data_IF_706447405725
#
_entry.id   IF_706447405725
#
_cell.length_a   1.000
_cell.length_b   1.000
_cell.length_c   1.000
_cell.angle_alpha   90.00
_cell.angle_beta   90.00
_cell.angle_gamma   90.00
#
_symmetry.space_group_name_H-M   'P 1'
#
loop_
_entity.id
_entity.type
_entity.pdbx_description
1 polymer ?
#
# COMPACT_ATOMS: atom_id res chain seq x y z
N UNK A 1 1.50 -17.69 -19.73
CA UNK A 1 0.61 -17.50 -18.38
C UNK A 1 1.22 -16.24 -17.98
N UNK A 2 1.43 -15.26 -17.76
CA UNK A 2 2.07 -14.43 -16.88
C UNK A 2 1.66 -14.27 -15.64
N UNK A 3 2.32 -14.49 -14.94
CA UNK A 3 2.09 -14.98 -13.79
C UNK A 3 1.95 -13.06 -12.94
N UNK A 4 0.78 -12.91 -12.49
CA UNK A 4 0.66 -11.38 -12.03
C UNK A 4 1.24 -11.16 -10.81
N UNK A 5 2.78 -11.80 -10.42
CA UNK A 5 3.49 -11.65 -9.29
C UNK A 5 3.80 -10.06 -8.84
N UNK A 6 3.33 -9.89 -7.64
CA UNK A 6 3.80 -8.69 -7.17
C UNK A 6 5.41 -8.45 -7.76
N UNK A 7 5.67 -6.92 -7.13
CA UNK A 7 7.07 -7.18 -7.35
C UNK A 7 7.85 -7.03 -5.78
N UNK A 8 9.41 -7.90 -5.71
CA UNK A 8 9.27 -7.57 -4.41
C UNK A 8 11.38 -7.16 -4.37
N UNK A 9 11.38 -6.23 -3.71
CA UNK A 9 12.42 -5.84 -3.09
C UNK A 9 12.64 -5.36 -1.87
N UNK A 10 13.89 -5.41 -1.13
CA UNK A 10 14.31 -5.34 0.48
C UNK A 10 14.27 -3.83 0.30
N UNK A 11 13.36 -3.74 2.06
CA UNK A 11 13.41 -2.30 2.01
C UNK A 11 14.84 -2.41 3.04
N UNK A 12 16.02 -1.24 3.58
CA UNK A 12 16.57 -1.47 4.55
C UNK A 12 16.39 0.28 5.11
N UNK A 13 16.39 0.34 6.39
CA UNK A 13 15.74 1.66 7.38
C UNK A 13 16.78 1.34 8.16
N UNK A 14 17.89 2.53 7.91
CA UNK A 14 19.08 3.00 8.79
C UNK A 14 19.24 4.19 9.92
N UNK A 15 19.13 4.46 10.81
CA UNK A 15 19.13 5.60 12.13
C UNK A 15 18.45 6.58 11.33
N UNK A 16 17.13 6.04 11.14
CA UNK A 16 16.09 7.50 10.71
C UNK A 16 15.74 7.78 11.96
N UNK A 17 15.82 8.96 11.37
CA UNK A 17 14.74 10.02 12.52
C UNK A 17 13.85 11.72 11.89
N UNK A 18 12.96 12.00 12.10
CA UNK A 18 12.46 12.80 12.18
C UNK A 18 11.56 13.63 12.95
N UNK A 19 11.53 15.02 13.12
CA UNK A 19 11.28 15.93 14.02
C UNK A 19 10.35 16.96 13.42
N UNK A 20 9.34 17.25 14.05
CA UNK A 20 8.77 18.67 13.52
C UNK A 20 8.38 19.80 14.61
N UNK A 21 8.51 20.78 13.62
CA UNK A 21 7.77 21.81 14.83
C UNK A 21 9.31 23.13 14.61
N UNK A 22 9.46 24.20 15.28
CA UNK A 22 10.97 24.85 15.05
C UNK A 22 10.76 25.71 16.88
N UNK A 23 12.16 25.02 17.10
CA UNK A 23 12.38 26.19 18.47
C UNK A 23 11.99 25.08 19.48
N UNK A 24 11.35 25.83 20.48
CA UNK A 24 10.99 25.37 21.56
C UNK A 24 9.35 24.33 21.30
N UNK A 25 8.98 24.30 19.95
CA UNK A 25 7.80 23.19 19.81
C UNK A 25 8.34 22.77 18.77
N UNK A 26 9.70 22.05 18.70
CA UNK A 26 10.13 21.28 17.99
C UNK A 26 10.08 19.72 18.77
N UNK A 27 9.26 18.69 18.02
CA UNK A 27 9.21 17.73 18.57
C UNK A 27 9.72 16.27 17.65
N UNK A 28 10.70 15.65 18.18
CA UNK A 28 11.22 14.49 17.82
C UNK A 28 10.30 13.41 17.95
N UNK A 29 10.00 12.78 16.75
CA UNK A 29 9.04 11.89 16.30
C UNK A 29 9.11 10.56 15.91
N UNK A 30 10.30 10.59 15.17
CA UNK A 30 11.43 9.10 14.92
C UNK A 30 12.31 9.51 15.39
N UNK A 31 13.22 8.65 16.50
CA UNK A 31 14.06 8.73 16.44
C UNK A 31 15.04 7.11 16.37
N UNK A 32 16.27 7.51 15.52
CA UNK A 32 16.93 6.19 15.32
C UNK A 32 16.63 4.85 15.33
N UNK A 33 15.71 4.79 14.19
CA UNK A 33 14.95 4.01 13.87
C UNK A 33 15.18 3.11 12.53
N UNK A 34 16.14 1.93 13.12
CA UNK A 34 16.54 0.77 11.51
C UNK A 34 15.58 -0.03 11.88
N UNK A 35 15.19 -0.82 10.80
CA UNK A 35 15.26 -2.05 10.32
C UNK A 35 14.88 -2.18 9.03
N UNK A 36 14.96 -3.88 8.50
CA UNK A 36 14.47 -4.25 6.99
C UNK A 36 13.49 -4.93 6.54
N UNK A 37 12.83 -4.22 5.90
CA UNK A 37 11.88 -5.29 4.78
C UNK A 37 11.97 -6.33 4.31
N UNK A 38 12.49 -7.83 4.50
CA UNK A 38 12.40 -8.77 3.88
C UNK A 38 11.74 -9.09 2.50
N UNK A 39 12.47 -9.27 1.26
CA UNK A 39 11.75 -9.75 0.53
C UNK A 39 10.73 -10.62 0.37
N UNK A 40 9.13 -10.51 -0.02
CA UNK A 40 8.11 -11.62 -0.26
C UNK A 40 7.63 -11.62 1.13
N UNK A 41 7.99 -10.68 2.18
CA UNK A 41 7.48 -11.06 3.60
C UNK A 41 6.44 -10.35 3.75
N UNK A 42 5.41 -10.34 4.93
CA UNK A 42 4.70 -9.58 5.28
C UNK A 42 5.33 -8.94 6.68
N UNK A 43 5.90 -7.68 6.63
CA UNK A 43 6.19 -6.81 7.85
C UNK A 43 4.57 -6.10 9.07
N UNK A 44 4.88 -6.29 10.07
CA UNK A 44 3.44 -5.86 10.55
C UNK A 44 3.92 -4.84 11.67
N UNK A 45 3.58 -3.56 11.55
CA UNK A 45 3.58 -2.00 12.63
C UNK A 45 2.53 -1.99 13.77
N UNK A 46 2.85 -2.18 14.37
CA UNK A 46 1.64 -1.90 15.57
C UNK A 46 2.14 -0.79 16.20
N UNK A 47 1.28 0.10 16.76
CA UNK A 47 1.66 0.94 17.92
C UNK A 47 0.24 1.96 17.57
N UNK A 48 -0.11 3.28 19.10
CA UNK A 48 -1.07 3.63 19.22
C UNK A 48 -1.11 4.48 17.99
N UNK A 49 -2.37 5.60 18.06
CA UNK A 49 -2.48 6.81 16.95
C UNK A 49 -1.40 8.12 17.39
N UNK A 50 -0.64 8.39 16.41
CA UNK A 50 -0.05 9.60 16.86
C UNK A 50 1.46 9.50 17.30
N UNK A 51 1.63 8.16 17.29
CA UNK A 51 2.95 7.86 17.80
C UNK A 51 4.03 7.79 16.57
N UNK A 52 3.64 8.12 15.15
CA UNK A 52 4.30 8.51 14.32
C UNK A 52 4.42 7.41 13.25
N UNK A 53 3.58 6.81 12.74
CA UNK A 53 3.61 5.52 12.15
C UNK A 53 3.56 6.14 10.21
N UNK A 54 2.10 7.01 10.35
CA UNK A 54 2.08 7.61 9.18
C UNK A 54 3.42 8.58 8.70
N UNK A 55 3.76 9.45 9.70
CA UNK A 55 5.44 10.08 8.74
C UNK A 55 6.22 8.83 8.89
N UNK A 56 6.27 8.02 9.73
CA UNK A 56 7.34 6.74 9.03
C UNK A 56 7.36 6.47 7.44
N UNK A 57 5.51 6.28 7.09
CA UNK A 57 5.16 6.04 6.07
C UNK A 57 5.55 6.80 4.87
N UNK A 58 5.23 8.21 4.81
CA UNK A 58 5.77 9.26 4.33
C UNK A 58 7.22 9.07 4.06
N UNK A 59 8.06 8.99 4.82
CA UNK A 59 9.39 9.10 4.42
C UNK A 59 9.66 7.61 3.79
N UNK A 60 9.14 6.77 3.66
CA UNK A 60 9.64 5.33 3.32
C UNK A 60 8.72 5.42 2.04
N UNK A 61 8.04 5.67 1.76
CA UNK A 61 7.64 6.56 0.52
C UNK A 61 8.24 7.21 -0.46
N UNK A 62 9.03 8.15 0.23
CA UNK A 62 9.99 9.48 -0.45
C UNK A 62 9.02 10.50 -0.18
N UNK A 63 7.80 10.96 0.48
CA UNK A 63 6.60 11.62 0.09
C UNK A 63 7.81 12.98 1.37
N UNK A 64 8.12 12.70 2.16
CA UNK A 64 9.08 13.25 3.17
C UNK A 64 10.53 13.02 3.26
N UNK A 65 11.69 13.78 3.67
CA UNK A 65 12.86 13.87 3.53
C UNK A 65 12.98 13.37 5.06
N UNK A 66 13.33 12.38 5.16
CA UNK A 66 14.16 12.37 7.09
C UNK A 66 15.20 12.65 7.28
N UNK A 67 15.48 13.86 8.56
CA UNK A 67 16.34 14.85 8.94
C UNK A 67 17.46 14.08 9.46
N UNK A 68 17.69 12.99 9.42
CA UNK A 68 18.78 11.74 9.58
C UNK A 68 18.41 10.73 8.78
N UNK A 69 19.67 9.97 8.37
CA UNK A 69 19.43 8.25 8.48
C UNK A 69 19.04 8.25 6.77
N UNK A 70 18.95 6.66 6.57
CA UNK A 70 18.94 6.58 5.17
C UNK A 70 17.78 5.41 4.95
N UNK A 71 17.24 5.53 3.45
CA UNK A 71 16.41 4.55 3.30
C UNK A 71 16.81 3.94 1.72
N UNK A 72 16.85 2.66 1.71
CA UNK A 72 17.36 1.92 0.55
C UNK A 72 16.25 1.36 -0.43
N UNK A 73 15.92 1.09 -1.28
CA UNK A 73 15.31 -0.40 -1.71
C UNK A 73 16.16 -1.12 -2.91
N UNK A 74 16.67 -1.75 -2.26
CA UNK A 74 18.01 -3.32 -3.26
C UNK A 74 18.98 -2.55 -3.51
N UNK A 75 19.26 -1.84 -1.89
CA UNK A 75 20.78 -1.00 -2.20
C UNK A 75 20.37 0.46 -2.97
N UNK A 76 19.62 0.49 -3.73
CA UNK A 76 19.21 2.28 -4.12
C UNK A 76 18.37 3.37 -2.92
N UNK A 77 19.32 3.85 -3.22
CA UNK A 77 19.02 5.32 -2.47
C UNK A 77 17.22 6.24 -2.49
N UNK A 78 16.50 6.07 -1.43
CA UNK A 78 15.10 6.77 -1.58
C UNK A 78 15.26 8.03 -1.46
N UNK A 79 15.05 8.44 -2.93
CA UNK A 79 15.14 9.91 -2.99
C UNK A 79 13.99 11.16 -3.44
N UNK A 80 12.96 10.50 -3.63
CA UNK A 80 11.48 10.94 -4.02
C UNK A 80 10.69 9.62 -3.87
N UNK A 81 9.38 10.25 -4.41
CA UNK A 81 8.44 9.08 -4.80
C UNK A 81 8.49 8.88 -5.82
N UNK A 82 8.47 6.97 -5.99
CA UNK A 82 8.72 6.22 -7.32
C UNK A 82 7.75 5.52 -7.64
N UNK A 83 7.87 4.67 -8.48
CA UNK A 83 6.53 3.55 -8.99
C UNK A 83 7.40 2.10 -8.27
N UNK A 84 8.09 1.77 -7.93
CA UNK A 84 9.08 0.90 -7.03
C UNK A 84 7.95 0.57 -5.89
N UNK A 85 7.45 1.69 -5.26
CA UNK A 85 6.61 1.61 -4.00
C UNK A 85 5.74 2.39 -4.21
N UNK A 86 4.06 1.83 -3.46
CA UNK A 86 3.11 2.68 -3.18
C UNK A 86 2.39 2.31 -1.88
N UNK A 87 1.73 3.15 -1.52
CA UNK A 87 1.05 3.45 -0.67
C UNK A 87 -0.51 3.33 -0.64
N UNK A 88 -0.98 2.74 0.56
CA UNK A 88 -2.66 2.23 0.32
C UNK A 88 -2.88 2.99 1.65
N UNK A 89 -3.23 4.30 1.42
CA UNK A 89 -4.07 5.36 2.79
C UNK A 89 -5.19 4.95 3.45
N UNK A 90 -5.28 5.27 4.53
CA UNK A 90 -6.24 4.94 5.44
C UNK A 90 -8.04 5.18 4.93
N UNK A 91 -7.75 6.17 4.02
CA UNK A 91 -9.26 7.24 3.27
C UNK A 91 -9.06 6.11 2.01
N UNK A 92 -10.27 5.97 1.20
CA UNK A 92 -9.75 5.18 -0.03
C UNK A 92 -9.75 6.48 -1.27
N UNK A 93 -8.58 6.43 -1.97
CA UNK A 93 -7.73 7.31 -2.93
C UNK A 93 -7.99 7.33 -4.25
N UNK A 94 -9.91 6.28 -4.99
CA UNK A 94 -9.95 5.77 -5.83
C UNK A 94 -10.50 7.20 -6.43
N UNK A 95 -10.15 7.46 -8.02
CA UNK A 95 -9.96 8.96 -8.68
C UNK A 95 -11.60 8.43 -8.76
N UNK A 96 -13.00 9.45 -8.41
CA UNK A 96 -14.08 9.34 -8.03
C UNK A 96 -15.04 9.42 -9.76
N UNK A 97 -14.16 10.43 -10.58
CA UNK A 97 -14.48 10.45 -12.24
C UNK A 97 -13.99 9.62 -13.13
N UNK A 98 -13.54 8.18 -12.50
CA UNK A 98 -13.10 7.20 -13.57
C UNK A 98 -13.93 5.71 -12.86
N UNK A 99 -14.32 4.78 -13.50
CA UNK A 99 -15.11 3.85 -13.24
C UNK A 99 -13.65 2.74 -12.31
N UNK A 100 -14.53 1.37 -11.54
CA UNK A 100 -13.49 0.59 -11.35
C UNK A 100 -12.59 -0.27 -12.18
N UNK A 101 -12.78 -0.15 -13.62
CA UNK A 101 -11.78 -0.58 -14.53
C UNK A 101 -10.32 0.29 -15.19
N UNK A 102 -11.24 1.62 -14.59
CA UNK A 102 -10.46 2.27 -14.94
C UNK A 102 -9.29 3.30 -13.96
N UNK A 103 -9.91 2.98 -12.71
CA UNK A 103 -9.26 3.21 -11.59
C UNK A 103 -7.87 2.34 -11.78
N UNK A 104 -7.96 0.70 -12.09
CA UNK A 104 -7.12 -0.39 -11.60
C UNK A 104 -6.39 0.06 -12.83
N UNK A 105 -6.54 0.28 -14.20
CA UNK A 105 -5.78 0.35 -15.19
C UNK A 105 -4.92 1.13 -15.55
N UNK A 106 -5.13 2.19 -14.54
CA UNK A 106 -4.47 3.46 -14.59
C UNK A 106 -3.11 3.77 -14.63
N UNK A 107 -2.13 3.34 -13.77
CA UNK A 107 -0.93 3.35 -13.85
C UNK A 107 -0.29 2.26 -14.69
N UNK A 108 -0.48 1.10 -14.98
CA UNK A 108 -0.03 0.42 -16.53
C UNK A 108 0.02 1.38 -17.36
N UNK A 109 -1.34 1.46 -17.81
CA UNK A 109 -2.13 2.06 -18.93
C UNK A 109 -0.99 3.34 -19.41
N UNK A 110 -0.84 4.52 -17.94
CA UNK A 110 -0.16 5.70 -18.13
C UNK A 110 1.18 5.66 -18.26
N UNK A 111 1.90 4.27 -18.05
CA UNK A 111 3.70 4.41 -18.02
C UNK A 111 3.67 3.23 -19.46
N UNK A 112 2.67 3.06 -20.01
CA UNK A 112 2.93 2.60 -21.09
C UNK A 112 3.30 1.11 -21.21
N UNK A 113 3.48 0.45 -19.93
CA UNK A 113 3.94 -0.93 -19.36
C UNK A 113 2.87 -1.64 -19.87
N UNK A 114 1.18 -1.76 -20.35
CA UNK A 114 0.48 -2.42 -20.05
C UNK A 114 -0.58 -2.04 -21.25
N UNK A 115 -0.86 -2.56 -22.56
CA UNK A 115 -2.18 -1.61 -23.44
C UNK A 115 -2.93 -2.93 -24.23
N UNK A 116 -4.09 -2.26 -24.15
CA UNK A 116 -4.87 -3.05 -25.12
C UNK A 116 -5.47 -4.56 -24.82
N UNK A 117 -5.47 -5.93 -24.96
CA UNK A 117 -5.90 -6.86 -24.60
C UNK A 117 -5.04 -7.27 -23.35
N UNK A 118 -4.12 -7.17 -23.70
CA UNK A 118 -3.11 -7.25 -22.29
C UNK A 118 -3.31 -6.60 -20.90
N UNK A 119 -3.62 -5.11 -21.00
CA UNK A 119 -4.66 -4.48 -19.89
C UNK A 119 -5.79 -4.87 -19.63
N UNK A 120 -6.23 -4.90 -20.36
CA UNK A 120 -7.50 -5.64 -19.94
C UNK A 120 -7.62 -7.02 -19.13
N UNK A 121 -7.07 -7.67 -20.34
CA UNK A 121 -6.69 -9.45 -19.60
C UNK A 121 -6.49 -9.16 -18.64
N UNK A 122 -5.63 -8.13 -18.07
CA UNK A 122 -4.57 -8.06 -16.37
C UNK A 122 -5.36 -7.67 -15.43
N UNK A 123 -6.49 -6.77 -16.14
CA UNK A 123 -7.20 -5.83 -14.83
C UNK A 123 -8.38 -6.84 -14.33
N UNK A 124 -9.20 -7.11 -15.50
CA UNK A 124 -10.61 -8.13 -15.47
C UNK A 124 -9.92 -9.41 -14.49
N UNK A 125 -8.94 -10.65 -14.92
CA UNK A 125 -8.26 -11.25 -13.76
C UNK A 125 -7.79 -10.42 -12.36
N UNK A 126 -7.38 -9.36 -11.97
CA UNK A 126 -7.42 -8.56 -10.31
C UNK A 126 -8.73 -8.44 -10.07
N UNK A 127 -9.95 -7.86 -10.96
CA UNK A 127 -11.41 -7.75 -10.68
C UNK A 127 -11.76 -8.97 -10.23
N UNK A 128 -11.66 -9.98 -10.80
CA UNK A 128 -12.23 -11.65 -10.50
C UNK A 128 -11.60 -11.91 -9.41
N UNK A 129 -10.58 -11.65 -8.75
CA UNK A 129 -9.83 -12.43 -8.00
C UNK A 129 -11.03 -11.42 -6.05
N UNK A 130 -10.76 -10.16 -6.66
CA UNK A 130 -11.80 -9.65 -5.56
C UNK A 130 -13.13 -9.67 -5.96
N UNK A 131 -13.63 -10.40 -6.68
CA UNK A 131 -15.21 -10.17 -7.11
C UNK A 131 -15.56 -8.74 -7.02
N UNK A 132 -14.83 -8.19 -8.36
CA UNK A 132 -15.52 -7.10 -8.90
C UNK A 132 -15.66 -6.73 -10.25
N UNK A 133 -15.99 -7.85 -10.87
CA UNK A 133 -15.74 -8.39 -12.20
C UNK A 133 -16.89 -7.51 -12.58
N UNK A 134 -18.02 -7.94 -12.03
CA UNK A 134 -19.25 -7.39 -12.81
C UNK A 134 -19.49 -6.09 -11.89
N UNK A 135 -18.67 -5.34 -11.48
CA UNK A 135 -18.64 -3.90 -10.99
C UNK A 135 -17.83 -2.71 -11.95
N UNK A 136 -17.14 -3.28 -12.89
CA UNK A 136 -15.78 -2.94 -13.69
C UNK A 136 -16.01 -1.58 -14.42
N UNK A 137 -17.51 -1.47 -15.01
CA UNK A 137 -18.21 0.20 -15.03
C UNK A 137 -18.77 0.54 -14.25
N UNK A 138 -18.85 0.56 -12.69
CA UNK A 138 -19.49 1.33 -12.05
C UNK A 138 -17.98 2.45 -11.40
N UNK A 139 -19.27 3.52 -10.92
CA UNK A 139 -17.84 4.27 -10.00
C UNK A 139 -17.83 4.29 -8.76
N UNK A 140 -16.72 5.30 -8.19
CA UNK A 140 -16.53 4.63 -6.63
C UNK A 140 -17.78 4.55 -5.86
N UNK A 141 -18.62 5.88 -6.11
CA UNK A 141 -19.68 6.49 -5.25
C UNK A 141 -20.60 5.52 -5.16
N UNK A 142 -20.84 4.58 -6.08
CA UNK A 142 -21.24 3.32 -6.80
C UNK A 142 -21.53 2.04 -5.65
N UNK A 143 -19.66 1.99 -5.21
CA UNK A 143 -19.35 1.18 -3.91
C UNK A 143 -19.68 1.45 -3.03
N UNK A 144 -19.89 0.43 -2.05
CA UNK A 144 -20.15 -0.04 -0.70
C UNK A 144 -18.37 0.02 -0.40
N UNK A 145 -18.09 0.85 0.84
CA UNK A 145 -16.74 1.08 1.40
C UNK A 145 -15.79 -0.18 1.43
N UNK A 146 -16.23 -1.58 1.62
CA UNK A 146 -15.16 -2.90 1.27
C UNK A 146 -14.72 -2.94 -0.06
N UNK A 147 -15.88 -3.01 -1.58
CA UNK A 147 -15.77 -3.10 -2.56
C UNK A 147 -14.95 -2.22 -2.96
N UNK A 148 -14.81 -0.17 -2.65
CA UNK A 148 -13.84 0.52 -2.94
C UNK A 148 -12.10 0.00 -2.35
N UNK A 149 -12.74 -0.55 -1.12
CA UNK A 149 -10.89 -0.79 -0.56
C UNK A 149 -10.53 -2.04 -1.39
N UNK A 150 -11.33 -3.14 -1.43
CA UNK A 150 -10.87 -3.98 -2.74
C UNK A 150 -10.19 -3.46 -4.03
N UNK A 151 -11.12 -2.53 -4.72
CA UNK A 151 -10.94 -2.16 -5.64
C UNK A 151 -9.18 -1.12 -5.87
N UNK A 152 -8.89 -0.60 -4.59
CA UNK A 152 -7.98 0.30 -4.41
C UNK A 152 -6.74 -0.94 -4.01
N UNK A 153 -6.93 -2.08 -3.34
CA UNK A 153 -5.60 -3.03 -3.23
C UNK A 153 -5.28 -4.04 -4.37
N UNK A 154 -6.51 -4.04 -5.59
CA UNK A 154 -5.85 -4.49 -6.84
C UNK A 154 -5.36 -3.27 -7.60
N UNK A 155 -5.71 -2.26 -7.74
CA UNK A 155 -5.05 -1.26 -8.24
C UNK A 155 -3.73 -0.76 -7.85
N UNK A 156 -3.30 -0.96 -6.81
CA UNK A 156 -1.79 -1.22 -6.14
C UNK A 156 -1.34 -2.15 -6.71
N UNK A 157 -1.85 -3.15 -6.86
CA UNK A 157 -1.21 -4.65 -7.13
C UNK A 157 -0.76 -4.59 -8.36
N UNK A 158 -1.89 -3.75 -9.71
CA UNK A 158 -1.36 -4.00 -11.20
C UNK A 158 -0.26 -3.20 -11.29
N UNK A 159 -0.42 -2.60 -10.28
CA UNK A 159 1.65 -1.61 -10.93
C UNK A 159 2.89 -3.13 -10.44
N UNK A 160 2.68 -3.34 -10.02
CA UNK A 160 3.91 -4.59 -8.90
C UNK A 160 4.87 -3.74 -8.26
N UNK A 161 4.56 -3.10 -7.69
CA UNK A 161 5.59 -2.27 -6.67
C UNK A 161 6.54 -3.40 -6.21
N UNK A 162 7.81 -2.68 -5.57
CA UNK A 162 8.50 -3.83 -4.90
C UNK A 162 8.42 -3.49 -3.53
N UNK A 163 7.69 -2.67 -3.03
CA UNK A 163 7.38 -2.35 -1.90
C UNK A 163 5.71 -2.01 -1.76
N UNK A 164 4.78 -2.42 -1.13
CA UNK A 164 3.89 -1.88 -0.88
C UNK A 164 3.37 -1.65 0.41
N UNK A 165 2.64 -0.74 0.86
CA UNK A 165 2.75 -0.07 2.44
C UNK A 165 1.37 0.46 2.47
N UNK A 166 0.98 0.06 3.95
CA UNK A 166 -0.42 -0.23 4.18
C UNK A 166 -0.54 0.47 5.45
N UNK A 167 -1.27 2.06 5.41
CA UNK A 167 -1.82 3.06 6.19
C UNK A 167 -2.92 2.83 7.29
N UNK A 168 -2.98 1.88 8.26
CA UNK A 168 -4.35 1.94 8.60
C UNK A 168 -5.61 1.31 7.57
N UNK A 169 -5.14 0.30 6.89
CA UNK A 169 -6.36 0.51 5.46
C UNK A 169 -7.69 -0.09 5.70
N UNK A 170 -7.38 -1.27 6.76
CA UNK A 170 -9.38 -1.29 7.30
C UNK A 170 -9.92 -0.19 8.36
N UNK A 171 -9.48 0.86 8.72
CA UNK A 171 -9.45 1.24 9.55
C UNK A 171 -11.40 2.02 9.20
N UNK A 172 -11.87 2.69 10.07
CA UNK A 172 -13.05 2.71 9.73
C UNK A 172 -14.18 1.47 8.74
N UNK A 173 -14.18 0.47 8.59
CA UNK A 173 -14.92 -0.20 8.18
C UNK A 173 -15.53 -0.89 9.51
N UNK A 174 -16.90 -1.28 9.34
CA UNK A 174 -17.52 -2.14 10.24
C UNK A 174 -16.96 -3.57 10.19
N UNK A 175 -16.87 -4.08 11.42
CA UNK A 175 -15.92 -5.36 12.16
C UNK A 175 -16.29 -6.26 10.96
N UNK A 176 -17.69 -6.43 10.50
CA UNK A 176 -17.69 -7.68 9.67
C UNK A 176 -17.33 -7.58 7.93
N UNK A 177 -17.18 -6.40 7.56
CA UNK A 177 -16.64 -5.51 6.26
C UNK A 177 -15.34 -5.79 6.65
N UNK A 178 -14.09 -5.43 8.25
CA UNK A 178 -13.27 -5.92 8.35
C UNK A 178 -12.04 -7.03 8.28
N UNK A 179 -13.21 -8.11 8.92
CA UNK A 179 -13.04 -9.26 9.12
C UNK A 179 -12.96 -10.13 7.60
N UNK A 180 -13.57 -10.04 6.90
CA UNK A 180 -13.90 -10.20 5.22
C UNK A 180 -12.55 -9.51 4.43
N UNK A 181 -11.89 -8.33 4.72
CA UNK A 181 -11.28 -7.22 3.98
C UNK A 181 -9.76 -8.36 4.81
N UNK A 182 -9.66 -8.08 5.92
CA UNK A 182 -8.27 -9.07 6.32
C UNK A 182 -8.24 -10.30 5.67
N UNK A 183 -9.38 -11.08 6.08
CA UNK A 183 -9.53 -12.77 5.11
C UNK A 183 -8.79 -12.49 3.14
N UNK A 184 -9.60 -11.37 2.89
CA UNK A 184 -9.23 -11.37 1.63
C UNK A 184 -7.48 -11.09 1.26
N UNK A 185 -7.27 -9.76 1.91
CA UNK A 185 -5.69 -9.62 1.91
C UNK A 185 -5.02 -10.58 2.25
N UNK A 186 -4.98 -11.04 3.75
CA UNK A 186 -4.09 -12.50 3.50
C UNK A 186 -4.16 -13.52 2.32
N UNK A 187 -5.19 -14.02 2.03
CA UNK A 187 -5.22 -14.63 0.91
C UNK A 187 -4.77 -13.90 -0.35
N UNK A 188 -4.60 -12.83 -0.53
CA UNK A 188 -4.07 -11.98 -1.60
C UNK A 188 -2.78 -11.69 -1.46
N UNK A 189 -2.02 -11.36 -0.20
CA UNK A 189 -0.41 -11.75 -0.12
C UNK A 189 -0.23 -13.30 -0.29
N UNK A 190 -0.78 -14.43 0.30
CA UNK A 190 -0.58 -15.86 0.27
C UNK A 190 0.08 -16.22 -1.54
N UNK A 191 -0.73 -15.82 -2.11
CA UNK A 191 -1.04 -16.05 -3.72
C UNK A 191 0.09 -15.40 -4.43
N UNK A 192 0.09 -14.00 -3.99
CA UNK A 192 1.63 -13.04 -4.58
C UNK A 192 2.35 -13.08 -4.11
N UNK A 193 3.07 -13.02 -2.80
CA UNK A 193 3.91 -13.23 -2.02
C UNK A 193 5.10 -11.34 -1.89
N UNK A 194 4.14 -10.81 -2.24
CA UNK A 194 5.07 -9.48 -2.28
C UNK A 194 5.92 -8.71 -0.95
N UNK A 195 6.33 -7.65 -0.86
CA UNK A 195 7.35 -7.49 -0.02
C UNK A 195 6.25 -5.96 0.77
N UNK A 196 6.02 -6.46 1.70
CA UNK A 196 4.62 -5.60 1.98
C UNK A 196 5.02 -5.27 3.84
N UNK A 197 4.25 -3.80 4.15
CA UNK A 197 4.31 -3.00 5.53
C UNK A 197 2.72 -2.76 5.56
N UNK A 198 2.43 -3.43 6.40
CA UNK A 198 1.00 -3.28 7.31
C UNK A 198 1.15 -2.73 8.53
N UNK A 199 0.77 -0.87 8.53
CA UNK A 199 0.54 -0.59 9.77
C UNK A 199 -0.74 -0.34 10.19
N UNK A 200 -0.82 -1.06 11.56
CA UNK A 200 -2.18 -1.04 12.03
C UNK A 200 -1.66 -0.67 13.78
N UNK A 201 -3.37 0.40 14.31
CA UNK A 201 -3.19 0.94 15.70
C UNK A 201 -4.13 -0.66 16.44
N UNK A 202 -4.51 -1.23 15.84
CA UNK A 202 -5.49 -2.49 16.55
C UNK A 202 -4.44 -3.42 16.82
N UNK A 203 -4.22 -4.42 17.54
CA UNK A 203 -3.46 -5.08 18.22
C UNK A 203 -3.45 -6.98 17.41
N UNK A 204 -5.42 -6.60 17.50
CA UNK A 204 -5.91 -8.12 17.39
C UNK A 204 -6.20 -8.17 15.38
N UNK A 205 -5.66 -7.03 14.96
CA UNK A 205 -5.60 -6.96 13.17
C UNK A 205 -4.05 -7.15 13.29
N UNK A 206 -3.18 -6.82 14.25
CA UNK A 206 -1.33 -7.52 13.56
C UNK A 206 -1.38 -8.70 14.03
N UNK A 207 -2.39 -9.49 15.10
CA UNK A 207 -2.17 -10.41 14.97
C UNK A 207 -2.27 -11.51 14.48
N UNK A 208 -3.56 -11.12 13.52
CA UNK A 208 -4.23 -12.34 12.71
C UNK A 208 -3.60 -12.06 11.51
N UNK A 209 -2.71 -11.11 10.75
CA UNK A 209 -1.94 -11.47 9.57
C UNK A 209 -0.85 -11.56 10.00
#
# INVERSE_FOLDING_TARGET
MSDIGMGYGEMQVANLCKGYGIGPLHKEVIKDCSFTLEKSKLTVLIGPSGCGKSALINMLAGYETPDAGSILIDGEKVSGPGPDRLVVFQETALFPWMTVFENVSYGPRVRGELSGKDLENTTMKLLEMVGLEDFRSKYPSQLSGGMQRRAELVRAMINQPKVMMMDEPFRGLDAMTRALMQEYYVRLFEEHRGTNLFVTSELEEGIFL
#
